data_IF_536156745606
#
_entry.id   IF_536156745606
#
_cell.length_a   1.000
_cell.length_b   1.000
_cell.length_c   1.000
_cell.angle_alpha   90.00
_cell.angle_beta   90.00
_cell.angle_gamma   90.00
#
_symmetry.space_group_name_H-M   'P 1'
#
loop_
_entity.id
_entity.type
_entity.pdbx_description
1 polymer ?
#
# COMPACT_ATOMS: atom_id res chain seq x y z
N UNK A 1 -8.52 -41.24 -9.37
CA UNK A 1 -8.71 -41.24 -8.17
C UNK A 1 -8.84 -39.44 -8.13
N UNK A 2 -9.60 -39.03 -6.98
CA UNK A 2 -10.60 -37.83 -6.99
C UNK A 2 -9.56 -37.28 -5.78
N UNK A 3 -9.41 -36.24 -5.89
CA UNK A 3 -8.55 -35.08 -4.73
C UNK A 3 -9.38 -34.16 -4.43
N UNK A 4 -9.59 -34.46 -3.33
CA UNK A 4 -10.55 -32.86 -2.81
C UNK A 4 -9.57 -31.58 -2.43
N UNK A 5 -9.83 -30.43 -2.75
CA UNK A 5 -8.91 -29.23 -2.49
C UNK A 5 -10.08 -27.97 -2.74
N UNK A 6 -9.43 -26.63 -2.20
CA UNK A 6 -10.44 -25.61 -1.93
C UNK A 6 -9.66 -24.41 -2.02
N UNK A 7 -9.81 -23.02 -2.55
CA UNK A 7 -9.31 -22.25 -2.85
C UNK A 7 -10.10 -21.16 -2.39
N UNK A 8 -9.61 -20.28 -1.43
CA UNK A 8 -9.91 -18.73 -1.08
C UNK A 8 -10.40 -18.39 -2.10
N UNK A 9 -10.89 -16.74 -1.74
CA UNK A 9 -11.21 -15.72 -2.92
C UNK A 9 -9.77 -15.22 -2.71
N UNK A 10 -9.59 -14.48 -4.30
CA UNK A 10 -9.10 -13.97 -4.95
C UNK A 10 -9.25 -13.08 -5.99
N UNK A 11 -8.49 -12.01 -6.71
CA UNK A 11 -9.09 -11.44 -7.81
C UNK A 11 -8.55 -12.44 -8.71
N UNK A 12 -9.67 -11.98 -10.06
CA UNK A 12 -9.58 -13.18 -11.47
C UNK A 12 -8.34 -13.49 -11.96
N UNK A 13 -7.49 -12.31 -12.06
CA UNK A 13 -6.20 -12.75 -12.82
C UNK A 13 -5.07 -14.22 -11.78
N UNK A 14 -5.26 -13.66 -10.41
CA UNK A 14 -4.12 -14.37 -9.69
C UNK A 14 -5.19 -16.02 -9.69
N UNK A 15 -6.40 -16.30 -9.33
CA UNK A 15 -6.83 -17.57 -9.31
C UNK A 15 -6.54 -18.22 -10.50
N UNK A 16 -6.91 -17.60 -12.26
CA UNK A 16 -7.04 -18.43 -13.11
C UNK A 16 -5.29 -18.38 -13.71
N UNK A 17 -4.41 -17.92 -13.27
CA UNK A 17 -3.20 -17.67 -13.13
C UNK A 17 -2.58 -18.98 -12.02
N UNK A 18 -2.76 -19.06 -10.97
CA UNK A 18 -2.43 -19.81 -9.49
C UNK A 18 -3.16 -21.16 -10.25
N UNK A 19 -3.95 -21.53 -10.75
CA UNK A 19 -4.58 -23.44 -10.52
C UNK A 19 -4.91 -23.58 -11.69
N UNK A 20 -4.91 -22.87 -13.42
CA UNK A 20 -5.11 -23.28 -14.40
C UNK A 20 -3.84 -22.98 -15.52
N UNK A 21 -3.08 -22.38 -15.43
CA UNK A 21 -1.87 -22.08 -15.97
C UNK A 21 -1.27 -23.07 -16.07
N UNK A 22 -0.16 -23.25 -17.19
CA UNK A 22 -0.09 -24.56 -17.59
C UNK A 22 1.65 -25.23 -17.01
N UNK A 23 2.31 -23.76 -16.39
CA UNK A 23 3.31 -23.56 -15.58
C UNK A 23 2.70 -22.98 -14.39
N UNK A 24 1.87 -23.14 -13.46
CA UNK A 24 1.68 -22.67 -12.50
C UNK A 24 1.73 -24.35 -11.78
N UNK A 25 2.59 -23.98 -10.73
CA UNK A 25 2.78 -25.22 -9.30
C UNK A 25 1.68 -25.04 -8.75
N UNK A 26 0.77 -24.87 -9.03
CA UNK A 26 -0.61 -25.12 -8.19
C UNK A 26 -1.39 -25.55 -9.26
N UNK A 27 -1.27 -26.13 -10.36
CA UNK A 27 -2.16 -26.18 -11.07
C UNK A 27 -2.61 -27.77 -10.93
N UNK A 28 -3.84 -28.55 -9.99
CA UNK A 28 -3.69 -29.59 -9.63
C UNK A 28 -4.08 -30.53 -10.84
N UNK A 29 -5.39 -29.81 -11.50
CA UNK A 29 -5.12 -30.85 -12.95
C UNK A 29 -4.28 -31.00 -14.04
N UNK A 30 -3.43 -30.62 -13.72
CA UNK A 30 -2.94 -30.57 -15.01
C UNK A 30 -2.83 -30.03 -15.97
N UNK A 31 -3.94 -28.82 -16.14
CA UNK A 31 -4.78 -28.57 -17.53
C UNK A 31 -3.30 -27.83 -18.21
N UNK A 32 -3.32 -28.33 -19.39
CA UNK A 32 -2.32 -27.65 -20.58
C UNK A 32 -2.91 -26.88 -21.42
N UNK A 33 -3.18 -25.99 -21.85
CA UNK A 33 -3.76 -25.26 -23.14
C UNK A 33 -2.91 -24.15 -23.31
N UNK A 34 -2.74 -23.80 -24.69
CA UNK A 34 -1.76 -22.63 -24.93
C UNK A 34 -2.63 -21.48 -25.19
N UNK A 35 -4.01 -21.86 -25.83
CA UNK A 35 -4.65 -21.04 -25.91
C UNK A 35 -5.49 -20.17 -24.58
N UNK A 36 -5.74 -21.10 -23.70
CA UNK A 36 -6.07 -20.61 -22.31
C UNK A 36 -4.88 -19.60 -21.63
N UNK A 37 -3.92 -20.09 -21.54
CA UNK A 37 -2.70 -19.00 -21.13
C UNK A 37 -2.54 -17.82 -22.30
N UNK A 38 -2.59 -17.97 -23.15
CA UNK A 38 -2.32 -16.63 -24.19
C UNK A 38 -3.63 -15.60 -23.77
N UNK A 39 -4.70 -16.20 -23.67
CA UNK A 39 -5.94 -15.42 -22.94
C UNK A 39 -5.34 -14.64 -21.60
N UNK A 40 -4.88 -15.20 -20.58
CA UNK A 40 -4.31 -15.07 -19.56
C UNK A 40 -3.35 -13.47 -19.69
N UNK A 41 -2.58 -14.03 -20.80
CA UNK A 41 -1.55 -13.18 -21.14
C UNK A 41 -2.13 -11.89 -21.73
N UNK A 42 -2.70 -12.06 -22.78
CA UNK A 42 -3.71 -10.82 -23.08
C UNK A 42 -4.29 -10.00 -21.74
N UNK A 43 -5.29 -10.99 -20.75
CA UNK A 43 -5.66 -9.89 -20.06
C UNK A 43 -5.09 -9.35 -18.66
N UNK A 44 -3.62 -9.69 -18.78
CA UNK A 44 -2.46 -9.19 -17.98
C UNK A 44 -2.39 -7.58 -18.95
N UNK A 45 -2.57 -7.22 -19.78
CA UNK A 45 -1.98 -6.60 -20.47
C UNK A 45 -2.92 -5.68 -20.96
N UNK A 46 -4.32 -5.85 -20.58
CA UNK A 46 -5.47 -4.95 -20.93
C UNK A 46 -5.73 -4.21 -19.56
N UNK A 47 -5.97 -3.02 -20.28
CA UNK A 47 -6.27 -2.14 -18.98
C UNK A 47 -7.45 -1.87 -19.11
N UNK A 48 -8.53 -1.97 -20.30
CA UNK A 48 -9.60 -1.88 -20.58
C UNK A 48 -10.49 -2.69 -19.27
N UNK A 49 -11.09 -2.39 -18.52
CA UNK A 49 -11.61 -3.44 -17.27
C UNK A 49 -13.10 -3.99 -18.32
N UNK A 50 -13.73 -3.65 -19.29
CA UNK A 50 -14.51 -4.52 -19.95
C UNK A 50 -14.32 -5.25 -20.68
N UNK A 51 -13.42 -5.36 -21.71
CA UNK A 51 -12.08 -5.90 -22.38
C UNK A 51 -11.94 -7.14 -22.10
N UNK A 52 -11.07 -6.54 -20.46
CA UNK A 52 -10.25 -7.54 -19.74
C UNK A 52 -11.01 -8.49 -19.06
N UNK A 53 -12.34 -8.04 -18.99
CA UNK A 53 -13.34 -9.12 -18.14
C UNK A 53 -14.08 -10.31 -19.16
N UNK A 54 -14.20 -9.76 -20.78
CA UNK A 54 -14.17 -10.65 -21.70
C UNK A 54 -13.66 -11.31 -22.33
N UNK A 55 -12.38 -11.39 -22.33
CA UNK A 55 -10.59 -12.76 -21.74
C UNK A 55 -10.72 -13.48 -20.81
N UNK A 56 -11.48 -12.77 -19.71
CA UNK A 56 -11.27 -13.71 -18.63
C UNK A 56 -12.58 -14.80 -18.34
N UNK A 57 -13.51 -13.96 -19.12
CA UNK A 57 -15.06 -14.77 -19.24
C UNK A 57 -14.44 -16.48 -20.35
N UNK A 58 -13.90 -15.84 -21.63
CA UNK A 58 -13.04 -17.00 -22.34
C UNK A 58 -12.56 -17.52 -22.10
N UNK A 59 -11.17 -17.69 -21.10
CA UNK A 59 -10.43 -18.38 -20.34
C UNK A 59 -11.08 -19.34 -19.53
N UNK A 60 -12.41 -18.61 -18.94
CA UNK A 60 -13.27 -19.49 -17.80
C UNK A 60 -14.08 -20.73 -18.42
N UNK A 61 -14.74 -20.29 -19.78
CA UNK A 61 -15.19 -20.96 -20.40
C UNK A 61 -14.54 -21.97 -20.91
N UNK A 62 -13.03 -22.32 -21.43
CA UNK A 62 -12.08 -22.82 -21.81
C UNK A 62 -12.03 -24.37 -20.62
N UNK A 63 -11.62 -23.60 -19.25
CA UNK A 63 -11.36 -24.37 -18.46
C UNK A 63 -12.79 -25.04 -17.80
N UNK A 64 -14.37 -24.65 -18.10
CA UNK A 64 -15.41 -24.98 -18.13
C UNK A 64 -16.07 -25.92 -18.34
N UNK A 65 -15.13 -26.41 -20.10
CA UNK A 65 -15.24 -27.51 -21.15
C UNK A 65 -14.44 -28.45 -20.98
N UNK A 66 -12.86 -28.02 -20.70
CA UNK A 66 -11.83 -29.08 -20.92
C UNK A 66 -11.37 -29.37 -19.77
N UNK A 67 -11.43 -28.33 -18.45
CA UNK A 67 -10.83 -28.42 -17.08
C UNK A 67 -10.97 -29.71 -16.67
N UNK A 68 -9.96 -30.31 -15.88
CA UNK A 68 -9.79 -31.60 -14.68
C UNK A 68 -10.97 -31.23 -13.29
N UNK A 69 -11.09 -30.09 -13.15
CA UNK A 69 -11.79 -29.53 -12.12
C UNK A 69 -13.40 -29.91 -11.52
N UNK A 70 -14.44 -30.39 -11.14
CA UNK A 70 -15.20 -30.08 -10.49
C UNK A 70 -16.13 -29.03 -9.44
N UNK A 71 -16.24 -28.53 -9.56
CA UNK A 71 -16.58 -27.38 -8.53
C UNK A 71 -17.92 -27.33 -8.16
N UNK A 72 -18.10 -27.57 -7.23
CA UNK A 72 -19.94 -28.00 -6.54
C UNK A 72 -20.83 -27.21 -5.84
N UNK A 73 -20.18 -26.06 -5.16
CA UNK A 73 -20.45 -25.24 -4.65
C UNK A 73 -19.16 -24.11 -4.74
N UNK A 74 -19.54 -22.52 -3.64
CA UNK A 74 -18.97 -21.82 -3.14
C UNK A 74 -19.40 -21.84 -1.90
N UNK A 75 -18.34 -21.20 -0.81
CA UNK A 75 -19.22 -21.08 0.57
C UNK A 75 -19.23 -19.92 0.69
N UNK A 76 -19.71 -20.04 1.69
CA UNK A 76 -20.63 -18.44 2.46
C UNK A 76 -19.30 -18.44 3.46
N UNK A 77 -19.03 -17.12 3.82
CA UNK A 77 -18.68 -17.11 5.03
C UNK A 77 -19.40 -16.30 5.99
N UNK A 78 -19.27 -16.61 7.35
CA UNK A 78 -20.33 -16.06 8.21
C UNK A 78 -19.45 -15.53 9.48
N UNK A 79 -19.70 -14.59 10.14
CA UNK A 79 -18.60 -13.40 11.17
C UNK A 79 -20.01 -13.59 12.45
N UNK A 80 -19.64 -14.47 13.33
CA UNK A 80 -20.20 -14.55 14.28
C UNK A 80 -19.99 -13.26 15.74
N UNK A 81 -20.73 -12.11 15.68
CA UNK A 81 -19.61 -11.03 16.72
C UNK A 81 -20.98 -10.97 17.91
N UNK A 82 -20.08 -10.65 19.25
CA UNK A 82 -20.87 -10.32 20.02
C UNK A 82 -21.68 -9.08 20.17
N UNK A 83 -23.17 -8.96 20.87
CA UNK A 83 -23.56 -7.84 20.53
C UNK A 83 -23.30 -6.28 21.25
N UNK A 84 -22.11 -6.72 22.01
CA UNK A 84 -21.83 -5.64 22.35
C UNK A 84 -19.90 -4.80 21.70
N UNK A 85 -19.83 -5.92 20.37
CA UNK A 85 -18.86 -5.66 19.60
C UNK A 85 -19.66 -4.77 18.33
N UNK A 86 -19.11 -3.54 17.95
CA UNK A 86 -19.82 -2.69 17.03
C UNK A 86 -18.34 -2.04 15.78
N UNK A 87 -18.35 -2.18 14.59
CA UNK A 87 -17.77 -1.17 13.87
C UNK A 87 -16.72 -2.50 13.11
N UNK A 88 -17.27 -3.94 13.47
CA UNK A 88 -16.18 -5.44 12.65
C UNK A 88 -17.21 -5.08 11.25
N UNK A 89 -16.29 -4.62 10.05
CA UNK A 89 -17.00 -4.72 8.88
C UNK A 89 -17.30 -5.94 8.45
N UNK A 90 -18.22 -6.08 7.83
CA UNK A 90 -18.63 -7.36 7.02
C UNK A 90 -17.78 -8.43 6.13
N UNK A 91 -16.78 -7.82 5.61
CA UNK A 91 -15.23 -8.20 4.81
C UNK A 91 -14.86 -8.41 5.84
N UNK A 92 -13.66 -9.51 5.65
CA UNK A 92 -12.62 -9.68 7.00
C UNK A 92 -11.30 -8.69 5.75
N UNK A 93 -10.23 -8.24 6.54
CA UNK A 93 -9.55 -7.54 6.41
C UNK A 93 -8.27 -8.04 4.90
N UNK A 94 -8.75 -9.41 4.68
CA UNK A 94 -8.04 -10.16 3.63
C UNK A 94 -8.22 -9.91 1.70
N UNK A 95 -9.87 -8.94 2.38
CA UNK A 95 -10.51 -9.03 0.93
C UNK A 95 -10.43 -7.54 0.50
N UNK A 96 -9.28 -6.76 0.33
CA UNK A 96 -9.28 -5.33 0.08
C UNK A 96 -9.77 -5.60 -1.42
N UNK A 97 -10.52 -4.55 -1.44
CA UNK A 97 -10.87 -4.39 -3.22
C UNK A 97 -9.91 -3.01 -3.87
N UNK A 98 -8.99 -3.94 -3.58
CA UNK A 98 -7.70 -2.68 -4.73
C UNK A 98 -8.32 -2.00 -5.80
N UNK A 99 -9.33 -2.33 -6.45
CA UNK A 99 -9.83 -1.78 -7.66
C UNK A 99 -10.49 -0.43 -7.09
N UNK A 100 -11.46 -0.10 -6.06
CA UNK A 100 -12.25 1.19 -5.84
C UNK A 100 -11.83 1.73 -4.69
N UNK A 101 -11.25 0.79 -3.76
CA UNK A 101 -10.51 1.40 -2.93
C UNK A 101 -9.66 2.12 -2.48
N UNK A 102 -8.60 2.28 -3.16
CA UNK A 102 -7.49 3.33 -2.71
C UNK A 102 -7.46 4.55 -2.38
N UNK A 103 -8.73 4.85 -4.10
CA UNK A 103 -9.63 6.76 -3.48
C UNK A 103 -10.49 6.74 -2.04
N UNK A 104 -11.16 5.67 -1.65
CA UNK A 104 -12.22 6.04 -0.75
C UNK A 104 -11.17 5.81 0.94
N UNK A 105 -10.68 4.32 0.37
CA UNK A 105 -9.59 3.96 2.04
C UNK A 105 -8.99 5.32 2.13
N UNK A 106 -7.83 5.84 1.09
CA UNK A 106 -6.94 7.25 1.76
C UNK A 106 -7.94 8.32 1.95
N UNK A 107 -9.10 8.70 1.27
CA UNK A 107 -10.30 9.53 2.06
C UNK A 107 -10.70 9.62 3.16
N UNK A 108 -11.19 8.18 3.60
CA UNK A 108 -11.59 7.28 4.68
C UNK A 108 -10.23 7.80 5.90
N UNK A 109 -9.40 7.22 5.90
CA UNK A 109 -8.12 7.94 6.29
C UNK A 109 -7.84 9.13 6.92
N UNK A 110 -8.08 10.12 5.39
CA UNK A 110 -7.82 11.17 5.48
C UNK A 110 -8.72 12.08 6.57
N UNK A 111 -10.28 11.99 6.29
CA UNK A 111 -11.45 12.12 7.19
C UNK A 111 -11.72 11.30 8.63
N UNK A 112 -10.80 10.38 8.60
CA UNK A 112 -10.75 9.80 10.09
C UNK A 112 -9.59 11.19 10.95
N UNK A 113 -8.60 10.59 9.78
CA UNK A 113 -7.19 11.73 10.42
C UNK A 113 -7.33 13.07 10.41
N UNK A 114 -8.25 13.68 9.80
CA UNK A 114 -8.43 15.12 9.59
C UNK A 114 -9.93 15.38 10.64
N UNK A 115 -10.64 14.82 11.25
CA UNK A 115 -11.48 14.80 12.17
C UNK A 115 -11.09 14.52 13.37
N UNK A 116 -9.57 14.09 13.57
CA UNK A 116 -9.39 14.03 14.66
C UNK A 116 -8.73 15.43 15.57
N UNK A 117 -8.76 16.15 16.26
CA UNK A 117 -8.01 17.20 16.26
C UNK A 117 -7.15 17.04 17.40
N UNK A 118 -6.75 16.13 17.69
CA UNK A 118 -6.34 15.75 19.06
C UNK A 118 -4.55 15.49 18.85
N UNK A 119 -3.94 16.00 18.09
CA UNK A 119 -2.71 15.90 17.44
C UNK A 119 -2.13 14.29 16.75
N UNK A 120 -2.90 13.50 17.20
CA UNK A 120 -3.00 12.30 16.56
C UNK A 120 -2.34 11.86 14.99
N UNK A 121 -2.64 12.94 14.30
CA UNK A 121 -2.45 12.94 12.77
C UNK A 121 -0.66 13.53 12.55
N UNK A 122 -0.57 14.29 13.10
CA UNK A 122 1.02 14.95 13.23
C UNK A 122 1.89 13.65 13.81
N UNK A 123 1.56 12.74 14.94
CA UNK A 123 2.61 11.76 15.63
C UNK A 123 2.27 10.37 14.43
N UNK A 124 1.15 10.41 13.54
CA UNK A 124 1.31 9.09 12.86
C UNK A 124 1.45 9.67 11.73
N UNK A 125 1.87 10.70 11.21
CA UNK A 125 2.52 11.37 10.23
C UNK A 125 4.10 11.13 10.12
N UNK A 126 4.36 11.46 11.67
CA UNK A 126 6.20 11.11 12.04
C UNK A 126 6.73 10.05 11.94
N UNK A 127 5.25 8.80 12.52
CA UNK A 127 5.94 6.95 12.87
C UNK A 127 5.74 6.39 11.50
N UNK A 128 4.86 7.29 10.39
CA UNK A 128 5.07 6.84 9.08
C UNK A 128 6.38 7.40 8.05
N UNK A 129 6.73 8.38 8.51
CA UNK A 129 7.90 8.95 7.88
C UNK A 129 9.12 8.13 8.51
N UNK A 130 9.35 8.05 9.86
CA UNK A 130 10.52 6.89 10.24
C UNK A 130 10.27 5.55 9.96
N UNK A 131 8.91 4.74 9.58
CA UNK A 131 8.89 3.67 9.08
C UNK A 131 9.72 3.85 7.21
N UNK A 132 9.48 4.84 6.92
CA UNK A 132 9.57 4.41 5.47
C UNK A 132 10.82 5.58 5.08
N UNK A 133 11.62 5.96 5.95
CA UNK A 133 12.99 6.31 5.88
C UNK A 133 13.80 4.68 6.51
N UNK A 134 13.28 4.21 7.21
CA UNK A 134 13.71 2.96 7.73
C UNK A 134 13.81 1.35 6.97
N UNK A 135 12.92 1.65 5.93
CA UNK A 135 12.47 0.74 4.69
C UNK A 135 13.76 1.73 3.86
N UNK A 136 14.07 2.58 3.54
CA UNK A 136 15.07 3.04 2.54
C UNK A 136 16.03 2.96 3.08
N UNK A 137 16.55 2.95 4.28
CA UNK A 137 17.91 2.55 4.77
C UNK A 137 18.05 1.35 4.64
N UNK A 138 17.41 0.24 4.83
CA UNK A 138 17.76 -0.93 4.21
C UNK A 138 17.86 -1.29 2.82
N UNK A 139 16.56 -0.84 1.83
CA UNK A 139 17.50 -0.67 0.26
C UNK A 139 18.58 -0.30 0.00
N UNK A 140 19.21 0.33 0.75
CA UNK A 140 20.20 1.40 0.52
C UNK A 140 21.50 0.70 0.57
N UNK A 141 21.59 -0.09 1.96
CA UNK A 141 22.79 -0.72 2.59
C UNK A 141 22.67 -1.87 1.79
N UNK A 142 21.49 -2.71 1.24
CA UNK A 142 21.67 -3.86 0.17
C UNK A 142 22.10 -3.48 -1.20
N UNK A 143 21.98 -2.37 -1.35
CA UNK A 143 22.57 -1.71 -2.74
C UNK A 143 23.64 -1.18 -2.74
N UNK A 144 24.43 -1.67 -1.44
CA UNK A 144 26.09 -0.93 -1.17
C UNK A 144 26.06 0.37 -1.09
N UNK A 145 24.68 1.20 -0.73
CA UNK A 145 25.06 3.12 -0.65
C UNK A 145 24.93 3.16 0.92
N UNK A 146 26.04 2.89 1.19
CA UNK A 146 26.45 3.04 3.00
C UNK A 146 26.12 4.59 3.18
N UNK A 147 26.43 5.98 2.53
CA UNK A 147 26.01 7.10 2.70
C UNK A 147 24.67 7.23 2.47
N UNK A 148 23.47 6.80 1.73
CA UNK A 148 22.71 6.86 2.03
C UNK A 148 21.44 6.15 2.71
N UNK A 149 22.16 5.03 2.68
CA UNK A 149 21.70 4.12 4.15
C UNK A 149 21.28 4.72 5.19
N UNK A 150 22.80 5.37 5.55
CA UNK A 150 23.19 6.26 7.14
C UNK A 150 22.18 7.11 6.84
N UNK A 151 22.37 8.32 6.37
CA UNK A 151 21.15 9.20 5.86
C UNK A 151 20.09 9.14 6.46
N UNK A 152 19.37 7.95 5.78
CA UNK A 152 18.02 7.54 5.98
C UNK A 152 17.99 6.89 7.25
N UNK A 153 18.77 6.41 7.46
CA UNK A 153 18.96 5.91 9.24
C UNK A 153 18.60 7.03 10.69
N UNK A 154 19.35 7.96 10.15
CA UNK A 154 19.45 9.54 10.85
C UNK A 154 18.00 10.17 10.36
N UNK A 155 17.38 10.08 9.48
CA UNK A 155 16.03 10.73 9.30
C UNK A 155 15.16 9.78 10.35
N UNK A 156 14.96 8.27 10.08
CA UNK A 156 14.07 7.46 11.30
C UNK A 156 14.36 7.85 11.91
N UNK A 157 15.62 7.52 12.93
CA UNK A 157 15.94 7.68 13.91
C UNK A 157 15.33 9.62 14.22
N UNK A 158 15.49 10.50 13.69
CA UNK A 158 14.98 11.60 14.46
C UNK A 158 13.66 11.97 14.37
N UNK A 159 12.75 11.12 13.21
CA UNK A 159 10.99 11.14 13.43
C UNK A 159 10.87 10.68 14.45
N UNK A 160 11.92 9.58 15.72
CA UNK A 160 11.00 8.88 16.42
C UNK A 160 11.44 9.42 17.73
N UNK A 161 12.35 10.02 17.58
CA UNK A 161 12.84 11.41 18.70
C UNK A 161 11.55 12.31 18.66
N UNK A 162 11.47 12.97 17.68
CA UNK A 162 10.40 13.99 17.48
C UNK A 162 9.41 13.48 17.40
N UNK A 163 8.73 12.15 17.76
CA UNK A 163 7.51 11.33 18.29
C UNK A 163 8.00 11.84 19.99
N UNK A 164 8.94 11.06 20.54
CA UNK A 164 8.93 10.80 21.86
C UNK A 164 9.06 12.15 22.63
N UNK A 165 9.53 13.12 22.15
CA UNK A 165 10.23 14.66 22.83
C UNK A 165 9.16 15.88 22.24
N UNK A 166 8.37 15.56 21.65
CA UNK A 166 7.40 16.66 20.36
C UNK A 166 7.56 17.64 21.09
N UNK A 167 7.14 18.18 22.40
CA UNK A 167 6.93 19.19 23.46
C UNK A 167 8.23 19.88 23.45
N UNK A 168 9.42 19.12 23.57
CA UNK A 168 10.76 19.95 23.89
C UNK A 168 11.74 20.32 22.26
N UNK A 169 10.77 19.84 21.35
CA UNK A 169 11.22 20.83 19.60
C UNK A 169 11.20 22.11 19.68
N UNK A 170 10.33 22.62 20.00
CA UNK A 170 9.31 23.87 19.95
C UNK A 170 9.25 24.02 18.25
N UNK A 171 8.87 25.04 17.90
CA UNK A 171 8.27 25.84 16.47
C UNK A 171 9.53 25.34 15.87
N UNK A 172 10.81 25.73 15.66
CA UNK A 172 11.76 25.86 14.96
C UNK A 172 12.50 24.92 14.83
N UNK A 173 12.75 23.58 15.77
CA UNK A 173 13.07 21.98 16.08
C UNK A 173 11.79 21.43 14.72
N UNK A 174 10.60 21.36 15.25
CA UNK A 174 9.94 21.03 14.39
C UNK A 174 9.73 21.33 12.81
N UNK A 175 10.10 22.35 12.55
CA UNK A 175 10.38 22.80 10.80
C UNK A 175 11.96 22.40 10.27
N UNK A 176 12.69 22.43 11.12
CA UNK A 176 13.57 21.83 11.22
C UNK A 176 13.71 20.07 10.19
N UNK A 177 12.71 19.48 11.72
CA UNK A 177 12.98 18.15 11.41
C UNK A 177 12.23 18.13 9.62
N UNK A 178 10.99 19.02 9.59
CA UNK A 178 10.44 18.83 8.04
C UNK A 178 11.28 18.76 6.87
N UNK A 179 12.19 19.84 7.22
CA UNK A 179 12.99 20.41 6.48
C UNK A 179 14.08 19.36 6.20
N UNK A 180 14.66 18.89 7.29
CA UNK A 180 15.50 17.38 6.99
C UNK A 180 15.15 16.60 6.57
N UNK A 181 13.98 16.05 6.61
CA UNK A 181 13.08 15.28 6.05
C UNK A 181 12.95 15.31 4.45
N UNK A 182 12.62 16.77 3.86
CA UNK A 182 12.63 17.07 2.80
C UNK A 182 13.79 16.63 1.92
N UNK A 183 14.75 16.97 2.59
CA UNK A 183 16.21 16.90 2.02
C UNK A 183 16.48 16.01 1.92
N UNK A 184 16.53 14.95 2.84
CA UNK A 184 16.86 13.22 2.92
C UNK A 184 16.02 12.88 1.73
N UNK A 185 14.68 13.15 1.66
CA UNK A 185 13.88 12.64 0.84
C UNK A 185 14.47 12.83 -1.02
N UNK A 186 14.46 14.53 -1.02
CA UNK A 186 14.87 14.68 -2.16
C UNK A 186 16.74 13.95 -2.94
N UNK A 187 17.30 13.70 -1.49
CA UNK A 187 18.68 13.23 -2.27
C UNK A 187 18.24 12.05 -2.14
N UNK A 188 17.54 11.04 -1.86
CA UNK A 188 16.92 9.79 -2.36
C UNK A 188 16.46 9.52 -3.48
N UNK A 189 15.86 10.54 -3.51
CA UNK A 189 14.58 10.70 -5.01
C UNK A 189 15.96 10.56 -5.66
N UNK A 190 16.96 11.48 -6.06
CA UNK A 190 17.67 11.46 -7.44
C UNK A 190 18.70 10.64 -6.92
N UNK A 191 19.10 9.98 -6.24
CA UNK A 191 19.71 8.57 -6.12
C UNK A 191 18.97 7.31 -6.96
N UNK A 192 17.84 7.06 -6.87
CA UNK A 192 16.97 6.04 -7.43
C UNK A 192 16.68 6.54 -8.94
N UNK A 193 16.55 8.08 -9.21
CA UNK A 193 16.45 8.17 -10.37
C UNK A 193 18.22 8.07 -11.11
N UNK A 194 19.14 7.85 -10.66
CA UNK A 194 20.50 7.46 -10.83
C UNK A 194 20.55 6.41 -10.84
N UNK A 195 20.21 5.01 -10.22
CA UNK A 195 19.93 3.92 -10.71
C UNK A 195 18.60 3.25 -11.75
N UNK A 196 18.56 4.28 -12.54
CA UNK A 196 17.04 3.76 -13.31
C UNK A 196 15.74 3.10 -12.52
N UNK A 197 15.74 3.28 -11.38
CA UNK A 197 14.99 2.71 -10.56
C UNK A 197 13.71 3.01 -10.96
N UNK A 198 12.40 2.19 -11.87
CA UNK A 198 11.46 2.18 -12.31
C UNK A 198 10.54 3.00 -11.33
N UNK A 199 9.32 4.26 -10.89
CA UNK A 199 8.66 4.37 -10.26
C UNK A 199 9.23 4.75 -9.12
N UNK A 200 10.18 4.37 -8.28
CA UNK A 200 10.59 4.61 -6.78
C UNK A 200 10.84 6.00 -6.56
N UNK A 201 11.55 6.58 -7.64
CA UNK A 201 11.78 8.18 -7.62
C UNK A 201 10.71 8.84 -7.50
N UNK A 202 9.40 8.88 -8.39
CA UNK A 202 8.16 9.09 -7.46
C UNK A 202 7.86 9.35 -6.74
N UNK A 203 7.67 8.26 -6.06
CA UNK A 203 7.73 8.25 -4.27
C UNK A 203 8.05 9.45 -3.61
N UNK A 204 9.95 9.14 -3.83
CA UNK A 204 10.52 9.85 -2.86
C UNK A 204 10.01 11.26 -3.40
N UNK A 205 9.88 11.98 -4.65
CA UNK A 205 9.26 13.01 -4.90
C UNK A 205 7.76 13.72 -4.04
N UNK A 206 6.92 12.45 -4.17
CA UNK A 206 5.72 12.82 -2.89
C UNK A 206 6.09 12.97 -1.75
N UNK A 207 7.04 12.33 -1.37
CA UNK A 207 7.23 12.46 0.37
C UNK A 207 8.42 14.28 0.79
N UNK A 208 8.57 14.58 -0.41
CA UNK A 208 9.11 16.01 -0.61
C UNK A 208 8.04 16.91 -0.43
N UNK A 209 7.17 16.85 -1.12
CA UNK A 209 5.71 16.99 -1.30
C UNK A 209 5.60 17.57 -0.17
N UNK A 210 4.66 16.29 0.64
CA UNK A 210 3.97 16.18 1.50
C UNK A 210 5.21 16.50 3.23
N UNK A 211 6.41 16.68 3.27
CA UNK A 211 7.37 17.14 3.92
C UNK A 211 7.11 18.56 4.28
N UNK A 212 7.30 19.30 2.92
CA UNK A 212 6.87 21.14 2.79
C UNK A 212 5.53 20.94 3.06
N UNK A 213 4.79 20.42 2.95
CA UNK A 213 2.67 20.80 3.10
C UNK A 213 2.97 20.55 4.54
N UNK A 214 3.35 19.70 5.16
CA UNK A 214 3.08 19.11 6.60
C UNK A 214 3.86 20.93 7.09
N UNK A 215 5.08 21.35 7.14
CA UNK A 215 5.39 22.05 7.68
C UNK A 215 4.70 23.26 7.33
N UNK A 216 4.22 23.79 6.60
CA UNK A 216 3.14 24.93 6.37
C UNK A 216 2.32 24.76 7.10
N UNK A 217 1.47 23.44 7.27
CA UNK A 217 0.10 23.64 7.85
C UNK A 217 0.57 23.70 9.53
N UNK A 218 1.22 22.97 10.01
CA UNK A 218 2.20 23.18 11.20
C UNK A 218 1.92 24.39 11.71
N UNK A 219 2.69 25.45 10.60
CA UNK A 219 2.77 26.99 10.90
C UNK A 219 1.50 27.52 11.09
N UNK A 220 0.84 27.37 10.43
CA UNK A 220 -0.70 27.93 9.98
C UNK A 220 -1.46 27.69 11.38
N UNK A 221 -1.72 26.18 11.76
CA UNK A 221 -2.21 25.73 13.13
C UNK A 221 -1.76 27.06 14.33
N UNK A 222 -0.39 26.54 14.39
CA UNK A 222 0.28 27.13 15.60
C UNK A 222 -0.17 28.31 15.39
N UNK A 223 0.08 29.40 14.34
CA UNK A 223 -0.43 30.93 14.20
C UNK A 223 -1.95 31.13 15.00
N UNK A 224 -2.61 30.32 14.34
CA UNK A 224 -4.08 30.19 15.04
C UNK A 224 -4.12 30.04 16.55
N UNK A 225 -2.98 29.18 16.99
CA UNK A 225 -3.58 28.63 18.29
C UNK A 225 -2.94 29.84 19.00
N UNK A 226 -1.60 30.75 18.67
CA UNK A 226 -1.38 31.94 19.29
C UNK A 226 -1.96 32.87 19.07
N UNK A 227 -3.00 32.90 18.10
CA UNK A 227 -3.74 34.30 17.90
C UNK A 227 -5.19 34.14 18.88
N UNK A 228 -5.70 32.84 19.09
CA UNK A 228 -6.72 32.39 20.01
C UNK A 228 -6.39 32.74 21.60
N UNK A 229 -5.20 32.47 21.55
CA UNK A 229 -4.51 32.97 23.42
C UNK A 229 -3.81 33.92 23.64
N UNK A 230 -4.32 34.84 22.61
CA UNK A 230 -4.04 36.52 23.02
C UNK A 230 -5.77 37.00 22.83
N UNK A 231 -6.60 36.60 22.35
CA UNK A 231 -7.74 37.14 23.07
C UNK A 231 -8.73 36.51 24.00
#
# INVERSE_FOLDING_TARGET
>A
PFVVSYWRERPADQILNENWRSTAKWNESYYKNPAYDQLLDQARTELDFEARRDLYQAAQQLIAEEGGHLIPYHVNQFHVVNNQVSGVPAQAFTEIEWHTDLHSSLTTLFRFMAARDDGVFARMAVILNAALFGLAAFTQFEGGYTAFGSLCTVAAVINLLQLRWSERWGTLGTLLVFLFNALTAAATAIQYQRQDSQYIHYVWWLVVLISIIAGGLYLNRKRKTDQAAKK
#
